data_IF_043456907594
#
_entry.id   IF_043456907594
#
_cell.length_a   1.000
_cell.length_b   1.000
_cell.length_c   1.000
_cell.angle_alpha   90.00
_cell.angle_beta   90.00
_cell.angle_gamma   90.00
#
_symmetry.space_group_name_H-M   'P 1'
#
loop_
_entity.id
_entity.type
_entity.pdbx_description
1 polymer ?
#
# COMPACT_ATOMS: atom_id res chain seq x y z
N UNK A 1 -26.52 -10.36 -4.50
CA UNK A 1 -26.45 -8.90 -5.38
C UNK A 1 -25.62 -8.22 -4.64
N UNK A 2 -24.15 -8.23 -5.13
CA UNK A 2 -23.39 -6.96 -4.43
C UNK A 2 -23.40 -5.74 -4.70
N UNK A 3 -23.69 -4.73 -4.09
CA UNK A 3 -23.80 -3.45 -4.44
C UNK A 3 -22.59 -2.56 -3.66
N UNK A 4 -21.49 -2.95 -3.14
CA UNK A 4 -19.97 -2.57 -2.86
C UNK A 4 -19.28 -3.41 -2.77
N UNK A 5 -17.79 -3.06 -3.55
CA UNK A 5 -16.90 -3.66 -3.03
C UNK A 5 -15.45 -2.78 -2.41
N UNK A 6 -15.40 -3.40 -1.83
CA UNK A 6 -14.22 -2.87 -0.81
C UNK A 6 -12.91 -3.50 -1.45
N UNK A 7 -11.82 -3.35 -1.78
CA UNK A 7 -10.76 -3.35 -2.18
C UNK A 7 -9.86 -3.63 -1.17
N UNK A 8 -8.30 -4.59 -1.05
CA UNK A 8 -7.05 -3.40 -0.35
C UNK A 8 -6.55 -2.81 -2.06
N UNK A 9 -4.79 -2.53 -1.84
CA UNK A 9 -4.78 -1.62 -2.99
C UNK A 9 -3.23 -2.59 -2.93
N UNK A 10 -2.07 -2.76 -2.21
CA UNK A 10 -1.18 -2.70 -2.38
C UNK A 10 -1.31 -4.30 -2.76
N UNK A 11 -0.87 -5.11 -3.89
CA UNK A 11 -0.50 -6.57 -4.12
C UNK A 11 -1.70 -6.67 -4.39
N UNK A 12 -2.81 -5.97 -4.59
CA UNK A 12 -4.35 -6.65 -4.66
C UNK A 12 -4.21 -5.79 -6.00
N UNK A 13 -4.48 -4.14 -6.39
CA UNK A 13 -4.86 -3.41 -7.31
C UNK A 13 -3.59 -3.19 -8.12
N UNK A 14 -2.08 -3.42 -7.41
CA UNK A 14 -0.84 -3.30 -7.82
C UNK A 14 0.29 -3.94 -7.67
N UNK A 15 1.46 -4.79 -7.90
CA UNK A 15 2.00 -5.02 -7.40
C UNK A 15 3.19 -3.67 -6.33
N UNK A 16 3.23 -3.59 -5.10
CA UNK A 16 3.28 -2.88 -4.62
C UNK A 16 5.23 -3.70 -3.90
N UNK A 17 5.53 -4.51 -4.06
CA UNK A 17 6.65 -4.96 -3.25
C UNK A 17 7.48 -4.78 -4.74
N UNK A 18 7.48 -5.01 -6.20
CA UNK A 18 8.36 -4.74 -7.09
C UNK A 18 8.29 -3.14 -7.47
N UNK A 19 7.13 -2.36 -7.10
CA UNK A 19 7.50 -1.26 -7.07
C UNK A 19 8.12 -0.39 -6.26
N UNK A 20 8.02 -1.02 -4.85
CA UNK A 20 9.47 -0.55 -4.07
C UNK A 20 11.01 -0.79 -3.98
N UNK A 21 11.10 -2.28 -4.68
CA UNK A 21 12.23 -2.52 -4.46
C UNK A 21 12.96 -1.79 -5.80
N UNK A 22 12.35 -1.64 -6.88
CA UNK A 22 12.89 -1.31 -7.78
C UNK A 22 13.54 -0.20 -8.13
N UNK A 23 12.79 0.68 -7.04
CA UNK A 23 12.61 2.13 -6.98
C UNK A 23 13.45 2.28 -6.08
N UNK A 24 13.41 1.77 -4.68
CA UNK A 24 14.27 1.69 -3.62
C UNK A 24 15.71 1.42 -4.13
N UNK A 25 15.92 0.40 -4.77
CA UNK A 25 17.30 -0.30 -5.08
C UNK A 25 18.29 0.53 -5.92
N UNK A 26 17.54 1.00 -6.67
CA UNK A 26 18.02 2.14 -7.47
C UNK A 26 18.53 3.56 -7.05
N UNK A 27 17.49 4.09 -6.16
CA UNK A 27 17.86 5.05 -5.16
C UNK A 27 19.71 4.45 -4.20
N UNK A 28 19.55 3.28 -3.78
CA UNK A 28 20.49 2.55 -3.00
C UNK A 28 21.92 2.76 -3.78
N UNK A 29 21.67 2.21 -4.73
CA UNK A 29 22.96 1.65 -5.68
C UNK A 29 23.32 2.75 -5.76
N UNK A 30 22.63 4.17 -6.62
CA UNK A 30 23.23 5.31 -7.45
C UNK A 30 23.50 6.47 -5.91
N UNK A 31 22.97 6.26 -4.48
CA UNK A 31 23.38 6.76 -3.22
C UNK A 31 24.94 6.88 -3.26
N UNK A 32 25.01 5.12 -3.18
CA UNK A 32 26.42 4.35 -3.02
C UNK A 32 27.29 4.79 -3.83
N UNK A 33 27.63 5.60 -5.30
CA UNK A 33 28.04 5.41 -6.26
C UNK A 33 28.65 6.84 -5.37
N UNK A 34 27.68 7.82 -5.74
CA UNK A 34 27.88 9.09 -5.81
C UNK A 34 28.38 9.51 -4.45
N UNK A 35 27.95 8.87 -3.22
CA UNK A 35 28.51 9.44 -2.06
C UNK A 35 29.53 8.44 -1.56
N UNK A 36 29.94 7.20 -2.06
CA UNK A 36 31.45 6.40 -1.34
C UNK A 36 30.73 6.12 -0.37
N UNK A 37 29.72 5.77 0.13
CA UNK A 37 29.09 5.33 1.39
C UNK A 37 28.95 3.53 0.85
N UNK A 38 29.69 2.59 1.82
CA UNK A 38 29.19 1.26 1.05
C UNK A 38 27.88 1.22 1.03
N UNK A 39 27.03 0.33 0.40
CA UNK A 39 25.59 0.07 0.39
C UNK A 39 24.93 -0.70 2.20
N UNK A 40 25.79 -1.39 2.33
CA UNK A 40 25.73 -2.25 3.75
C UNK A 40 25.55 -0.84 4.83
N UNK A 41 26.44 -0.32 4.63
CA UNK A 41 26.60 1.37 6.01
C UNK A 41 25.00 1.99 5.74
N UNK A 42 25.00 2.17 4.61
CA UNK A 42 23.63 2.66 3.87
C UNK A 42 22.22 2.45 4.59
N UNK A 43 22.33 1.10 4.14
CA UNK A 43 21.29 0.00 4.77
C UNK A 43 21.04 -0.10 6.18
N UNK A 44 22.05 -0.14 6.76
CA UNK A 44 22.18 -0.06 8.60
C UNK A 44 21.46 1.35 9.11
N UNK A 45 21.59 2.26 8.22
CA UNK A 45 21.18 3.58 8.67
C UNK A 45 19.97 3.76 8.62
N UNK A 46 19.35 3.50 7.34
CA UNK A 46 17.80 3.35 6.80
C UNK A 46 17.25 2.98 7.26
N UNK A 47 17.77 1.99 7.79
CA UNK A 47 16.91 0.81 9.18
C UNK A 47 16.44 1.51 10.31
N UNK A 48 17.51 2.66 10.84
CA UNK A 48 16.75 2.88 11.93
C UNK A 48 15.69 4.20 11.46
N UNK A 49 16.30 4.58 10.75
CA UNK A 49 15.16 5.73 10.21
C UNK A 49 13.73 5.39 9.46
N UNK A 50 13.94 3.98 8.92
CA UNK A 50 12.58 3.59 8.70
C UNK A 50 12.16 3.42 9.96
N UNK A 51 12.93 2.76 10.81
CA UNK A 51 11.87 2.27 12.52
C UNK A 51 11.12 3.27 12.71
N UNK A 52 12.30 4.91 12.89
CA UNK A 52 11.87 5.54 13.82
C UNK A 52 10.05 6.35 13.18
N UNK A 53 10.30 6.52 11.93
CA UNK A 53 9.18 6.90 10.62
C UNK A 53 7.53 5.81 10.97
N UNK A 54 8.13 4.39 10.90
CA UNK A 54 7.39 3.27 11.14
C UNK A 54 6.97 2.91 9.37
N UNK A 55 7.93 3.38 8.63
CA UNK A 55 7.36 3.13 6.78
C UNK A 55 8.88 2.80 6.30
N UNK A 56 8.89 1.63 5.11
CA UNK A 56 10.09 1.63 4.40
C UNK A 56 9.64 2.24 3.35
N UNK A 57 9.08 3.22 2.56
CA UNK A 57 8.74 4.47 1.92
C UNK A 57 8.97 5.86 2.72
N UNK A 58 9.61 6.41 3.38
CA UNK A 58 9.95 7.49 3.87
C UNK A 58 10.57 8.29 3.09
N UNK A 59 9.38 9.47 2.38
CA UNK A 59 9.98 9.87 1.41
C UNK A 59 11.63 11.19 1.67
N UNK A 60 11.68 11.62 2.67
CA UNK A 60 12.77 12.29 2.99
C UNK A 60 14.14 11.37 3.89
N UNK A 61 14.49 10.00 3.33
CA UNK A 61 15.12 9.19 3.90
C UNK A 61 16.62 9.72 3.81
N UNK A 62 17.07 9.96 2.68
CA UNK A 62 18.70 10.19 2.15
C UNK A 62 18.78 11.72 3.05
N UNK A 63 17.98 12.40 3.40
CA UNK A 63 18.30 13.57 4.23
C UNK A 63 18.59 13.42 5.80
N UNK A 64 18.38 12.53 6.34
CA UNK A 64 18.24 11.95 7.51
C UNK A 64 19.71 10.65 7.80
N UNK A 65 20.11 10.37 6.66
CA UNK A 65 21.11 9.11 7.05
C UNK A 65 22.24 10.28 7.02
N UNK A 66 23.31 9.25 8.54
CA UNK A 66 24.27 10.03 9.42
C UNK A 66 25.31 10.43 8.32
N UNK A 67 26.02 9.83 7.30
CA UNK A 67 27.37 9.64 6.68
C UNK A 67 26.91 10.68 5.92
N UNK A 68 25.28 10.60 5.60
CA UNK A 68 24.91 11.58 4.49
C UNK A 68 24.83 13.09 4.81
N UNK A 69 24.45 12.87 5.89
CA UNK A 69 25.01 14.45 6.88
C UNK A 69 25.71 14.98 7.04
N UNK A 70 26.87 13.96 7.34
CA UNK A 70 28.27 14.01 7.74
C UNK A 70 29.31 14.52 6.84
N UNK A 71 28.72 14.02 5.20
CA UNK A 71 29.38 14.51 4.08
C UNK A 71 29.16 15.79 3.61
N UNK A 72 27.51 16.23 3.58
CA UNK A 72 27.30 17.38 2.64
C UNK A 72 27.25 18.48 3.54
N UNK A 73 26.47 17.60 4.73
CA UNK A 73 25.46 18.71 5.79
C UNK A 73 24.64 19.05 5.88
N UNK A 74 23.75 19.82 4.91
CA UNK A 74 21.76 20.30 5.48
C UNK A 74 21.21 19.36 4.13
N UNK A 75 20.20 19.47 4.17
CA UNK A 75 19.31 18.97 3.06
C UNK A 75 19.37 19.20 1.93
N UNK A 76 19.36 20.53 1.36
CA UNK A 76 19.94 21.18 0.07
C UNK A 76 21.18 20.62 -0.46
N UNK A 77 22.08 20.12 0.24
CA UNK A 77 23.19 19.97 -0.67
C UNK A 77 23.41 18.68 -0.81
N UNK A 78 22.56 18.02 0.63
CA UNK A 78 22.23 16.49 0.13
C UNK A 78 21.28 15.97 -1.25
N UNK A 79 20.27 17.06 -1.56
CA UNK A 79 19.59 16.80 -2.63
C UNK A 79 19.98 17.27 -3.54
N UNK A 80 20.75 18.10 -3.81
CA UNK A 80 21.52 18.66 -4.79
C UNK A 80 22.84 17.61 -4.89
N UNK A 81 23.54 17.30 -4.23
CA UNK A 81 24.47 16.12 -5.06
C UNK A 81 24.08 14.62 -5.38
N UNK A 82 22.77 14.32 -4.15
CA UNK A 82 21.78 13.17 -5.02
C UNK A 82 21.08 13.37 -5.81
N UNK A 83 20.51 14.54 -6.32
CA UNK A 83 19.48 14.93 -7.79
C UNK A 83 19.88 13.34 -8.60
N UNK A 84 20.48 13.21 -9.19
CA UNK A 84 20.73 11.64 -9.78
C UNK A 84 20.11 10.26 -9.01
N UNK A 85 20.53 9.97 -7.70
CA UNK A 85 19.50 8.86 -7.13
C UNK A 85 18.11 9.76 -6.74
N UNK A 86 17.84 10.14 -6.14
CA UNK A 86 16.11 10.50 -6.42
C UNK A 86 15.76 10.88 -7.90
N UNK A 87 16.34 11.07 -9.10
CA UNK A 87 15.71 10.55 -10.43
C UNK A 87 15.93 9.06 -10.69
N UNK A 88 16.91 8.49 -10.20
CA UNK A 88 16.56 7.07 -10.48
C UNK A 88 15.64 6.61 -9.81
N UNK A 89 15.62 6.84 -8.60
CA UNK A 89 14.40 6.64 -7.69
C UNK A 89 12.92 6.58 -8.62
N UNK A 90 12.53 7.67 -9.30
CA UNK A 90 11.63 8.42 -9.50
C UNK A 90 10.80 7.81 -10.94
N UNK A 91 12.43 7.72 -11.56
CA UNK A 91 12.14 6.98 -12.95
C UNK A 91 11.84 5.25 -12.81
N UNK A 92 12.39 4.64 -12.05
CA UNK A 92 12.02 3.25 -11.46
C UNK A 92 10.86 3.42 -11.09
N UNK A 93 10.22 3.88 -10.04
CA UNK A 93 8.60 4.11 -9.45
C UNK A 93 8.05 4.49 -10.70
N UNK A 94 8.20 5.19 -11.20
CA UNK A 94 7.08 5.44 -12.56
C UNK A 94 7.26 4.05 -13.39
N UNK A 95 8.47 3.79 -13.65
CA UNK A 95 7.92 2.44 -14.74
C UNK A 95 7.39 1.46 -14.43
N UNK A 96 7.51 0.73 -12.72
CA UNK A 96 7.26 -0.24 -12.71
C UNK A 96 5.69 0.15 -11.56
N UNK A 97 5.60 1.22 -11.28
CA UNK A 97 3.80 1.38 -10.95
C UNK A 97 2.76 1.19 -12.44
N UNK A 98 2.46 -0.32 -12.15
CA UNK A 98 1.26 -0.60 -13.28
C UNK A 98 0.12 -1.17 -12.59
N UNK A 99 -1.07 -1.12 -12.86
CA UNK A 99 -2.40 -1.71 -12.64
C UNK A 99 -1.81 -2.94 -13.01
N UNK A 100 -2.08 -4.25 -11.80
CA UNK A 100 -2.35 -5.70 -12.56
C UNK A 100 -3.14 -5.50 -14.08
N UNK A 101 -2.95 -6.43 -14.42
CA UNK A 101 -4.09 -6.80 -15.46
C UNK A 101 -5.60 -7.05 -15.09
N UNK A 102 -6.46 -6.51 -15.92
CA UNK A 102 -7.89 -6.42 -15.71
C UNK A 102 -8.72 -5.73 -14.95
N UNK A 103 -7.78 -5.45 -14.05
CA UNK A 103 -7.82 -4.12 -12.90
C UNK A 103 -8.89 -2.71 -13.00
N UNK A 104 -8.14 -2.16 -13.93
CA UNK A 104 -8.70 -0.77 -14.16
C UNK A 104 -10.09 -1.15 -15.23
N UNK A 105 -9.95 -2.30 -16.17
CA UNK A 105 -11.23 -2.57 -17.15
C UNK A 105 -12.44 -2.94 -15.77
N UNK A 106 -12.18 -3.95 -14.84
CA UNK A 106 -13.06 -4.08 -14.06
C UNK A 106 -13.95 -3.52 -13.26
N UNK A 107 -12.86 -2.70 -12.32
CA UNK A 107 -13.06 -1.17 -11.85
C UNK A 107 -13.99 -0.40 -12.15
N UNK A 108 -14.02 -0.13 -13.50
CA UNK A 108 -14.76 0.67 -14.74
C UNK A 108 -16.08 -0.10 -14.79
N UNK A 109 -15.72 -0.99 -15.20
CA UNK A 109 -17.34 -1.80 -15.78
C UNK A 109 -17.83 -1.81 -14.20
N UNK A 110 -17.64 -2.03 -13.31
CA UNK A 110 -18.36 -1.94 -11.69
C UNK A 110 -18.91 -0.18 -11.56
N UNK A 111 -17.87 0.32 -11.81
CA UNK A 111 -18.36 2.35 -11.96
C UNK A 111 -19.66 2.41 -12.90
N UNK A 112 -19.56 1.69 -13.71
CA UNK A 112 -20.21 2.30 -15.06
C UNK A 112 -22.29 1.64 -14.22
N UNK A 113 -22.08 0.56 -13.76
CA UNK A 113 -22.43 -0.32 -13.11
C UNK A 113 -23.74 0.20 -11.64
N UNK A 114 -22.77 1.34 -11.22
CA UNK A 114 -23.03 2.08 -10.28
C UNK A 114 -22.89 1.64 -8.92
N UNK A 115 -21.95 1.06 -8.70
CA UNK A 115 -21.11 0.12 -7.65
C UNK A 115 -20.53 1.02 -7.00
N UNK A 116 -20.59 1.18 -5.95
CA UNK A 116 -19.79 1.98 -5.15
C UNK A 116 -18.46 1.32 -4.45
N UNK A 117 -17.35 1.92 -4.93
CA UNK A 117 -16.02 0.98 -4.78
C UNK A 117 -15.19 1.54 -3.81
N UNK A 118 -14.88 0.75 -2.82
CA UNK A 118 -14.15 1.62 -1.77
C UNK A 118 -12.56 0.92 -1.55
N UNK A 119 -11.44 1.66 -1.58
CA UNK A 119 -10.59 1.79 -1.09
C UNK A 119 -10.14 1.11 0.55
N UNK A 120 -9.55 0.42 1.13
CA UNK A 120 -8.64 0.32 2.17
C UNK A 120 -7.34 -0.51 2.29
N UNK A 121 -6.34 0.86 2.87
CA UNK A 121 -5.30 0.06 2.90
C UNK A 121 -4.21 0.54 4.39
N UNK A 122 -3.19 0.04 4.48
CA UNK A 122 -3.00 0.18 5.83
C UNK A 122 -1.70 0.98 5.52
N UNK A 123 -1.23 1.60 4.31
CA UNK A 123 -0.41 2.62 3.72
C UNK A 123 -1.00 4.00 3.92
N UNK A 124 0.23 5.01 4.48
CA UNK A 124 -0.23 6.17 4.56
C UNK A 124 -0.71 7.20 3.70
N UNK A 125 -1.65 8.20 3.67
CA UNK A 125 -2.50 8.67 3.11
C UNK A 125 -1.39 9.49 1.89
N UNK A 126 -0.51 10.55 2.02
CA UNK A 126 0.21 10.85 1.29
C UNK A 126 0.54 9.73 -0.26
N UNK A 127 1.20 8.80 0.01
CA UNK A 127 1.73 7.10 -0.49
C UNK A 127 0.52 6.79 -1.39
N UNK A 128 -1.05 6.57 -0.26
CA UNK A 128 -1.62 5.89 -1.46
C UNK A 128 -2.49 7.17 -2.52
N UNK A 129 -2.51 7.94 -2.03
CA UNK A 129 -2.84 8.98 -2.66
C UNK A 129 -1.96 9.21 -4.15
N UNK A 130 -1.03 9.50 -3.76
CA UNK A 130 0.15 9.57 -4.98
C UNK A 130 0.28 8.08 -6.09
N UNK A 131 -0.39 7.26 -5.72
CA UNK A 131 -0.60 5.71 -6.43
C UNK A 131 -2.02 6.08 -7.11
N UNK A 132 -2.97 5.91 -6.23
CA UNK A 132 -4.36 6.27 -6.71
C UNK A 132 -4.06 7.67 -8.17
N UNK A 133 -3.99 8.67 -7.98
CA UNK A 133 -3.53 9.67 -8.76
C UNK A 133 -2.38 9.24 -9.97
N UNK A 134 -1.65 8.56 -10.11
CA UNK A 134 -0.42 7.71 -11.03
C UNK A 134 -0.96 6.63 -11.92
N UNK A 135 -1.97 5.45 -11.01
CA UNK A 135 -2.71 4.69 -11.81
C UNK A 135 -4.26 5.07 -12.37
N UNK A 136 -4.72 6.54 -12.11
CA UNK A 136 -6.01 6.94 -12.92
C UNK A 136 -6.94 6.71 -12.09
N UNK A 137 -6.98 5.93 -10.59
CA UNK A 137 -8.02 5.57 -10.04
C UNK A 137 -9.04 6.69 -9.46
N UNK A 138 -8.49 7.91 -9.12
CA UNK A 138 -9.05 9.10 -8.65
C UNK A 138 -10.60 8.86 -9.42
N UNK A 139 -11.30 8.93 -8.80
CA UNK A 139 -12.92 9.03 -9.06
C UNK A 139 -13.32 7.74 -9.80
N UNK A 140 -12.22 6.75 -9.98
CA UNK A 140 -12.82 5.36 -9.84
C UNK A 140 -12.98 4.80 -8.62
N UNK A 141 -12.33 5.19 -7.42
CA UNK A 141 -12.19 4.34 -6.24
C UNK A 141 -13.16 5.59 -6.01
N UNK A 142 -14.87 5.70 -4.75
CA UNK A 142 -15.42 6.66 -4.49
C UNK A 142 -14.84 7.14 -2.85
N UNK A 143 -14.33 6.02 -2.33
CA UNK A 143 -14.06 6.40 -0.76
C UNK A 143 -12.28 5.59 -0.93
N UNK A 144 -11.32 6.25 -0.12
CA UNK A 144 -10.12 5.94 0.45
C UNK A 144 -10.15 5.82 1.99
N UNK A 145 -9.93 4.53 2.13
CA UNK A 145 -9.68 4.44 3.65
C UNK A 145 -8.35 4.57 4.07
N UNK A 146 -7.32 5.37 4.87
CA UNK A 146 -6.02 4.66 5.00
C UNK A 146 -5.36 4.81 6.10
N UNK A 147 -4.64 5.02 6.80
CA UNK A 147 -3.87 6.16 8.21
C UNK A 147 -3.71 7.73 7.89
N UNK A 148 -3.74 8.47 8.72
CA UNK A 148 -3.16 9.55 8.51
C UNK A 148 -1.69 9.49 8.50
N UNK A 149 -0.95 10.35 7.79
CA UNK A 149 0.23 10.66 7.51
C UNK A 149 1.38 11.14 8.75
N UNK A 150 2.39 10.60 8.18
CA UNK A 150 3.75 11.51 9.64
C UNK A 150 3.64 13.34 9.54
N UNK A 151 3.54 13.77 11.08
CA UNK A 151 4.00 14.99 10.61
C UNK A 151 5.69 15.70 9.65
N UNK A 152 5.06 16.43 8.68
CA UNK A 152 6.39 17.13 7.78
C UNK A 152 7.33 17.77 8.45
N UNK A 153 8.61 17.33 8.00
CA UNK A 153 9.84 18.21 8.58
C UNK A 153 9.17 19.89 8.90
N UNK A 154 9.93 20.29 9.66
CA UNK A 154 10.11 21.92 9.92
C UNK A 154 10.82 22.05 8.41
N UNK A 155 9.66 23.72 8.31
CA UNK A 155 10.29 23.98 6.80
C UNK A 155 10.34 23.13 6.06
N UNK A 156 9.25 22.16 5.19
CA UNK A 156 9.56 21.33 4.42
C UNK A 156 7.75 21.72 3.83
N UNK A 157 7.76 22.67 2.47
CA UNK A 157 6.19 22.43 2.09
C UNK A 157 5.83 21.22 1.77
N UNK A 158 4.64 20.65 2.09
CA UNK A 158 4.09 19.75 1.24
C UNK A 158 3.60 19.93 0.38
N UNK A 159 3.83 18.26 -0.64
CA UNK A 159 3.79 19.36 -1.82
C UNK A 159 1.88 18.48 -1.71
N UNK A 160 0.97 19.53 -2.15
CA UNK A 160 -0.17 18.94 -2.40
C UNK A 160 -0.56 18.48 -3.50
N UNK A 161 0.05 18.27 -4.30
CA UNK A 161 0.14 17.64 -5.94
C UNK A 161 -0.68 16.37 -6.25
N UNK A 162 -0.57 15.34 -5.18
CA UNK A 162 -1.28 14.12 -5.30
C UNK A 162 -2.60 14.06 -4.21
N UNK A 163 -3.19 15.42 -3.78
CA UNK A 163 -4.61 15.61 -3.54
C UNK A 163 -5.61 15.26 -4.27
N UNK A 164 -6.52 13.90 -4.03
CA UNK A 164 -7.49 13.50 -4.90
C UNK A 164 -8.27 14.62 -4.86
N UNK A 165 -9.42 14.52 -6.25
CA UNK A 165 -10.01 15.52 -6.89
C UNK A 165 -11.10 15.13 -6.53
N UNK A 166 -11.60 13.70 -6.47
CA UNK A 166 -12.94 13.23 -6.84
C UNK A 166 -12.69 12.06 -5.78
N UNK A 167 -12.16 11.31 -5.66
CA UNK A 167 -11.66 9.93 -4.74
C UNK A 167 -12.00 10.47 -3.22
N UNK A 168 -12.89 10.47 -2.39
CA UNK A 168 -13.13 10.99 -1.04
C UNK A 168 -11.85 10.18 0.20
N UNK A 169 -11.24 11.07 0.82
CA UNK A 169 -10.23 10.51 1.62
C UNK A 169 -11.00 10.21 2.62
N UNK A 170 -10.59 9.67 3.91
CA UNK A 170 -11.24 8.65 5.13
C UNK A 170 -9.98 8.68 6.27
N UNK A 171 -10.06 8.42 7.13
CA UNK A 171 -9.08 7.96 7.84
C UNK A 171 -9.43 6.65 8.85
N UNK A 172 -8.86 5.74 8.80
CA UNK A 172 -8.78 4.63 9.61
C UNK A 172 -8.23 4.78 11.56
N UNK A 173 -8.90 4.37 11.87
CA UNK A 173 -8.74 4.76 13.55
C UNK A 173 -6.95 4.19 13.84
N UNK A 174 -6.35 5.30 14.53
CA UNK A 174 -5.17 5.57 14.93
C UNK A 174 -4.65 3.86 15.56
N UNK A 175 -3.46 3.49 14.92
CA UNK A 175 -3.07 2.12 15.51
C UNK A 175 -3.87 0.77 15.18
N UNK A 176 -5.07 0.94 14.64
CA UNK A 176 -6.07 -0.37 14.03
C UNK A 176 -5.03 -0.70 12.46
N UNK A 177 -5.12 -2.20 12.58
CA UNK A 177 -4.87 -2.76 11.33
C UNK A 177 -5.73 -3.90 11.51
N UNK A 178 -5.48 -4.84 10.09
CA UNK A 178 -5.67 -5.52 9.60
C UNK A 178 -5.46 -6.73 10.59
N UNK A 179 -6.16 -7.85 10.97
CA UNK A 179 -7.31 -8.00 10.25
C UNK A 179 -8.47 -7.68 11.01
N UNK A 180 -8.24 -6.78 12.16
CA UNK A 180 -9.26 -6.29 12.74
C UNK A 180 -10.90 -6.19 12.40
N UNK A 181 -12.01 -6.99 12.36
CA UNK A 181 -13.11 -6.53 11.78
C UNK A 181 -13.84 -5.20 11.94
N UNK A 182 -14.04 -4.99 13.18
CA UNK A 182 -14.62 -3.84 13.24
C UNK A 182 -14.44 -2.61 12.65
N UNK A 183 -13.22 -2.33 12.48
CA UNK A 183 -12.66 -1.43 11.03
C UNK A 183 -13.46 -1.70 9.68
N UNK A 184 -13.58 -2.95 9.30
CA UNK A 184 -14.40 -3.38 7.92
C UNK A 184 -16.01 -3.17 8.36
N UNK A 185 -16.29 -2.73 9.39
CA UNK A 185 -17.76 -2.82 9.88
C UNK A 185 -18.09 -1.44 10.08
N UNK A 186 -16.96 -0.72 10.80
CA UNK A 186 -17.24 0.85 10.45
C UNK A 186 -17.42 1.82 9.06
N UNK A 187 -16.77 1.12 8.27
CA UNK A 187 -16.62 1.29 7.25
C UNK A 187 -17.69 0.65 6.22
N UNK A 188 -18.52 0.35 6.39
CA UNK A 188 -19.27 -0.78 6.38
C UNK A 188 -20.56 0.43 6.83
N UNK A 189 -20.56 0.74 7.47
CA UNK A 189 -21.64 1.19 8.53
C UNK A 189 -21.87 2.77 7.95
N UNK A 190 -20.15 3.12 7.83
CA UNK A 190 -20.14 4.80 7.33
C UNK A 190 -21.30 5.16 5.85
N UNK A 191 -20.93 4.19 5.04
CA UNK A 191 -22.20 4.22 3.74
C UNK A 191 -23.14 3.52 3.85
N UNK A 192 -24.13 3.10 5.13
CA UNK A 192 -25.60 2.92 5.28
C UNK A 192 -25.16 1.39 4.77
N UNK A 193 -24.83 0.44 4.35
CA UNK A 193 -24.90 -0.52 4.04
C UNK A 193 -25.24 -1.96 5.05
N UNK A 194 -25.11 -2.94 4.40
CA UNK A 194 -25.25 -4.06 5.55
C UNK A 194 -23.87 -5.24 4.56
N UNK A 195 -23.26 -5.60 5.57
CA UNK A 195 -22.21 -6.89 4.94
C UNK A 195 -22.49 -7.53 4.31
N UNK A 196 -23.59 -8.92 4.13
CA UNK A 196 -24.37 -9.17 2.96
C UNK A 196 -24.27 -8.36 1.44
N UNK A 197 -24.30 -7.12 1.74
CA UNK A 197 -24.13 -6.63 0.14
C UNK A 197 -22.85 -6.31 -0.40
N UNK A 198 -21.91 -6.65 0.47
CA UNK A 198 -20.20 -6.26 0.22
C UNK A 198 -19.82 -7.56 -0.08
N UNK A 199 -18.56 -7.10 -0.91
CA UNK A 199 -17.11 -8.09 -1.45
C UNK A 199 -15.96 -7.26 -0.77
N UNK A 200 -14.88 -8.42 -0.14
CA UNK A 200 -14.02 -8.08 0.03
C UNK A 200 -12.87 -8.26 -0.86
N UNK A 201 -12.22 -7.57 -1.59
CA UNK A 201 -11.01 -8.39 -2.40
C UNK A 201 -9.59 -8.31 -1.42
N UNK A 202 -8.64 -8.92 -1.35
CA UNK A 202 -7.19 -8.83 -0.97
C UNK A 202 -6.57 -9.94 -1.24
N UNK A 203 -5.18 -9.47 -1.24
CA UNK A 203 -3.85 -10.40 -1.12
C UNK A 203 -3.28 -11.09 0.47
N UNK A 204 -4.35 -11.13 1.62
CA UNK A 204 -3.37 -11.83 2.56
C UNK A 204 -4.72 -12.57 3.14
N UNK A 205 -4.16 -13.86 3.31
CA UNK A 205 -5.42 -15.26 4.46
C UNK A 205 -5.69 -14.43 5.17
N UNK A 206 -4.70 -14.25 6.36
CA UNK A 206 -4.62 -13.91 7.44
C UNK A 206 -4.53 -12.83 7.52
N UNK A 207 -5.14 -11.67 7.32
CA UNK A 207 -5.11 -10.15 7.14
C UNK A 207 -7.12 -10.23 6.78
N UNK A 208 -6.48 -10.26 5.29
CA UNK A 208 -7.83 -9.67 4.33
C UNK A 208 -8.89 -10.31 4.61
N UNK A 209 -8.53 -11.64 3.94
CA UNK A 209 -9.46 -12.82 4.27
C UNK A 209 -10.06 -13.26 6.30
N UNK A 210 -9.59 -12.95 6.44
CA UNK A 210 -9.55 -13.16 8.37
C UNK A 210 -11.27 -12.31 8.65
N UNK A 211 -10.37 -10.47 8.44
CA UNK A 211 -11.32 -9.96 8.52
C UNK A 211 -12.09 -9.96 8.12
N UNK A 212 -12.45 -9.91 6.53
CA UNK A 212 -13.80 -9.99 6.04
C UNK A 212 -14.85 -11.15 6.39
N UNK A 213 -13.98 -12.18 6.68
CA UNK A 213 -15.22 -13.43 7.61
C UNK A 213 -15.64 -12.93 8.56
N UNK A 214 -14.92 -12.61 9.63
CA UNK A 214 -15.53 -11.90 10.69
C UNK A 214 -16.24 -10.90 10.88
N UNK A 215 -16.14 -10.27 9.88
CA UNK A 215 -16.85 -9.10 9.70
C UNK A 215 -19.07 -9.66 8.82
N UNK A 216 -18.69 -10.70 8.22
CA UNK A 216 -19.87 -11.21 7.49
C UNK A 216 -19.94 -10.60 6.58
N UNK A 217 -18.44 -10.41 5.86
CA UNK A 217 -18.34 -9.46 4.32
C UNK A 217 -17.81 -11.35 3.37
N UNK A 218 -18.46 -11.50 2.06
CA UNK A 218 -17.96 -12.27 1.32
C UNK A 218 -16.84 -11.84 0.90
N UNK A 219 -15.57 -13.24 1.22
CA UNK A 219 -13.93 -12.50 0.72
C UNK A 219 -13.47 -12.97 -0.15
N UNK A 220 -12.71 -12.52 -0.72
CA UNK A 220 -11.96 -12.63 -2.12
C UNK A 220 -10.70 -12.40 -2.03
N UNK A 221 -9.88 -14.17 -2.09
CA UNK A 221 -8.22 -13.97 -1.91
C UNK A 221 -7.49 -13.58 -3.53
N UNK A 222 -6.93 -12.39 -3.74
CA UNK A 222 -6.24 -12.35 -5.04
C UNK A 222 -4.90 -12.72 -4.77
N UNK A 223 -4.89 -14.76 -5.10
CA UNK A 223 -3.68 -15.09 -5.14
C UNK A 223 -2.88 -14.62 -6.25
N UNK A 224 -3.20 -14.15 -7.59
CA UNK A 224 -2.06 -13.55 -8.25
C UNK A 224 -1.02 -12.59 -7.67
N UNK A 225 -1.54 -11.90 -6.85
CA UNK A 225 -0.61 -10.98 -5.68
C UNK A 225 0.16 -11.21 -4.28
N UNK A 226 0.52 -12.41 -4.53
CA UNK A 226 1.45 -12.95 -4.04
C UNK A 226 2.18 -13.87 -4.02
N UNK A 227 2.98 -13.90 -4.98
CA UNK A 227 4.01 -14.34 -6.04
C UNK A 227 5.44 -13.31 -5.17
N UNK A 228 5.19 -12.11 -5.51
CA UNK A 228 6.47 -11.40 -5.69
C UNK A 228 7.59 -11.84 -4.60
N UNK A 229 7.32 -12.43 -3.37
CA UNK A 229 8.61 -12.75 -2.43
C UNK A 229 9.24 -13.64 -2.89
N UNK A 230 8.93 -15.03 -3.85
CA UNK A 230 9.24 -16.35 -4.33
C UNK A 230 9.77 -15.81 -5.16
N UNK A 231 9.46 -15.29 -6.17
CA UNK A 231 10.50 -14.91 -7.02
C UNK A 231 11.34 -13.87 -7.17
N UNK A 232 11.84 -13.04 -5.69
CA UNK A 232 12.44 -12.23 -5.82
C UNK A 232 12.75 -12.19 -4.40
N UNK A 233 14.02 -13.31 -4.05
CA UNK A 233 14.87 -13.48 -3.10
C UNK A 233 15.43 -12.24 -2.50
N UNK A 234 15.87 -11.44 -3.60
CA UNK A 234 17.03 -10.79 -3.46
C UNK A 234 16.32 -9.53 -2.93
N UNK A 235 14.95 -8.91 -3.44
CA UNK A 235 14.42 -7.89 -3.06
C UNK A 235 13.70 -8.03 -1.72
N UNK A 236 13.40 -9.30 -1.10
CA UNK A 236 13.03 -9.67 0.04
C UNK A 236 14.10 -9.57 1.08
N UNK A 237 15.21 -9.99 0.74
CA UNK A 237 16.93 -9.80 1.65
C UNK A 237 16.76 -8.08 1.70
N UNK A 238 16.66 -7.20 0.80
CA UNK A 238 16.85 -6.10 1.20
C UNK A 238 15.58 -5.70 1.60
N UNK A 239 14.41 -5.85 1.41
CA UNK A 239 13.20 -5.58 2.31
C UNK A 239 13.57 -5.80 3.90
N UNK A 240 14.17 -7.08 4.11
CA UNK A 240 14.19 -7.38 5.32
C UNK A 240 15.53 -6.16 6.28
N UNK A 241 16.49 -6.36 5.48
CA UNK A 241 17.81 -5.25 5.79
C UNK A 241 17.12 -3.58 6.11
N UNK A 242 15.85 -3.38 5.36
CA UNK A 242 15.84 -2.10 5.72
C UNK A 242 14.77 -1.71 6.48
N UNK A 243 13.96 -2.78 6.01
CA UNK A 243 12.24 -2.74 7.13
C UNK A 243 12.39 -1.73 8.67
N UNK A 244 11.02 -1.60 8.57
CA UNK A 244 10.49 -0.67 9.53
C UNK A 244 10.35 -1.42 10.35
N UNK A 245 9.85 -2.91 10.47
CA UNK A 245 9.38 -3.57 11.13
C UNK A 245 10.42 -3.56 12.79
N UNK A 246 9.62 -3.47 14.01
CA UNK A 246 10.32 -4.13 15.13
C UNK A 246 10.13 -5.44 15.36
N UNK A 247 11.01 -6.16 16.50
CA UNK A 247 10.44 -7.14 17.39
C UNK A 247 8.97 -7.66 17.42
N UNK A 248 8.79 -6.48 17.98
CA UNK A 248 6.82 -6.64 18.64
C UNK A 248 6.44 -6.96 16.80
N UNK A 249 6.66 -6.37 16.14
CA UNK A 249 5.96 -6.31 15.07
C UNK A 249 6.09 -7.25 14.28
N UNK A 250 7.82 -8.09 14.26
CA UNK A 250 7.18 -9.37 13.75
C UNK A 250 6.63 -10.40 14.72
N UNK A 251 6.51 -10.25 15.80
CA UNK A 251 5.73 -11.26 16.73
C UNK A 251 4.52 -11.40 16.67
N UNK A 252 3.66 -9.71 16.21
CA UNK A 252 2.63 -9.55 16.17
C UNK A 252 2.17 -10.59 14.60
N UNK A 253 3.08 -10.38 13.80
CA UNK A 253 2.78 -10.86 12.84
C UNK A 253 2.86 -12.39 12.52
N UNK A 254 3.64 -12.66 12.95
CA UNK A 254 3.41 -14.27 13.64
C UNK A 254 2.49 -14.82 14.21
N UNK A 255 1.93 -14.32 15.63
CA UNK A 255 0.34 -14.28 16.08
C UNK A 255 -0.55 -14.37 14.90
N UNK A 256 -0.70 -13.21 14.42
CA UNK A 256 -2.11 -12.91 13.20
C UNK A 256 -1.81 -14.54 12.54
N UNK A 257 -0.34 -14.78 11.95
CA UNK A 257 -0.37 -16.12 10.88
C UNK A 257 -0.92 -17.23 12.04
N UNK A 258 -0.46 -16.97 13.11
CA UNK A 258 -0.81 -18.35 13.59
C UNK A 258 -2.20 -18.56 14.43
N UNK A 259 -2.65 -17.64 14.69
CA UNK A 259 -4.15 -17.43 14.59
C UNK A 259 -4.99 -17.87 13.62
N UNK A 260 -4.48 -17.46 12.25
CA UNK A 260 -6.08 -17.16 10.87
C UNK A 260 -5.11 -18.57 10.11
N UNK A 261 -4.24 -19.04 10.69
CA UNK A 261 -3.46 -20.41 10.01
C UNK A 261 -4.35 -21.17 8.93
N UNK A 262 -5.76 -21.65 9.66
CA UNK A 262 -6.54 -22.36 9.15
C UNK A 262 -8.12 -21.25 8.53
N UNK A 263 -7.47 -20.16 8.01
CA UNK A 263 -8.21 -19.05 7.37
C UNK A 263 -8.59 -19.51 5.79
N UNK A 264 -9.48 -20.37 5.43
CA UNK A 264 -9.41 -20.05 3.96
C UNK A 264 -10.39 -19.64 3.08
N UNK A 265 -9.84 -18.77 2.14
CA UNK A 265 -11.11 -17.82 1.44
C UNK A 265 -12.18 -18.70 1.03
N UNK A 266 -13.49 -17.95 0.71
CA UNK A 266 -14.41 -18.76 0.83
C UNK A 266 -14.17 -18.62 -1.02
N UNK A 267 -13.36 -17.48 -1.65
CA UNK A 267 -13.24 -17.42 -2.85
C UNK A 267 -11.96 -17.56 -3.69
N UNK A 268 -11.42 -17.51 -4.13
CA UNK A 268 -10.14 -17.16 -5.24
C UNK A 268 -9.90 -17.09 -6.46
N UNK A 269 -8.99 -16.16 -6.91
CA UNK A 269 -8.92 -15.66 -7.83
C UNK A 269 -7.57 -15.07 -8.67
N UNK A 270 -7.05 -15.48 -9.96
CA UNK A 270 -5.99 -15.72 -9.96
C UNK A 270 -6.00 -14.36 -11.20
N UNK A 271 -7.06 -13.59 -11.02
CA UNK A 271 -7.13 -12.20 -11.90
C UNK A 271 -8.21 -11.48 -11.76
N UNK A 272 -8.14 -10.08 -11.38
CA UNK A 272 -8.80 -9.56 -10.43
C UNK A 272 -10.16 -9.61 -11.23
N UNK A 273 -10.41 -9.30 -12.45
CA UNK A 273 -11.83 -9.23 -13.68
C UNK A 273 -12.87 -10.79 -12.87
N UNK A 274 -11.98 -11.89 -12.41
CA UNK A 274 -12.96 -13.07 -12.11
C UNK A 274 -14.17 -12.49 -10.85
N UNK A 275 -14.04 -11.53 -10.27
CA UNK A 275 -14.74 -11.79 -9.32
C UNK A 275 -16.28 -11.06 -9.77
N UNK A 276 -16.29 -10.60 -11.27
CA UNK A 276 -17.74 -10.56 -12.29
C UNK A 276 -18.49 -11.85 -12.68
N UNK A 277 -17.37 -12.52 -12.37
CA UNK A 277 -17.82 -14.09 -12.57
C UNK A 277 -18.56 -15.17 -11.27
N UNK A 278 -17.98 -14.55 -9.88
CA UNK A 278 -18.68 -15.05 -9.31
C UNK A 278 -19.63 -14.00 -8.55
N UNK A 279 -19.63 -12.66 -8.34
CA UNK A 279 -20.88 -11.89 -7.96
C UNK A 279 -21.83 -11.36 -9.27
N UNK A 280 -22.94 -11.47 -8.69
CA UNK A 280 -24.03 -10.13 -9.40
C UNK A 280 -23.79 -8.96 -8.73
N UNK A 281 -23.69 -7.95 -9.45
CA UNK A 281 -23.28 -6.86 -8.91
C UNK A 281 -24.29 -5.53 -9.46
N UNK A 282 -25.11 -4.80 -8.38
CA UNK A 282 -26.12 -4.16 -8.85
C UNK A 282 -25.67 -2.78 -8.05
N UNK A 283 -26.77 -1.28 -8.82
CA UNK A 283 -26.40 -0.20 -8.44
C UNK A 283 -26.39 -0.04 -7.08
N UNK A 284 -25.33 0.75 -6.28
CA UNK A 284 -25.58 0.90 -4.77
C UNK A 284 -26.39 2.42 -4.96
N UNK A 285 -27.39 2.28 -4.14
CA UNK A 285 -28.48 3.17 -3.49
C UNK A 285 -28.50 3.57 -2.16
N UNK A 286 -27.60 4.30 -2.42
CA UNK A 286 -27.56 5.82 -0.74
C UNK A 286 -29.11 5.27 -0.24
N UNK A 287 -29.10 4.52 1.07
CA UNK A 287 -30.48 5.01 1.59
C UNK A 287 -30.71 6.07 2.71
#
# INVERSE_FOLDING_TARGET
>A
MKSVLITDLDNTLFDWFTVWYESFNAMLNETSEISGVPVEKLKAEIRKIHQKHGTAEYAFVLEEIPSLISKYGNRDTINSALDEAIHAYRSARKKHLTLYPTVMDTLTTLKEKGVLIIGYTESKEFYSNYRISKLGLDGIIDILFSPEDHEVPHGVITQQKYDLKITKNEHTPKGEIKPNPRILKDIIQSVNTLPENCVYIGDSEMKDIAMAQEAGVDDVFARYGTTHFIDNLEGYNLLRDVTHWTNDDVEREKKIKDENKNTHANYTVDKFSEILDIFSFMEYKKK
#
